data_IF_632655153995
#
_entry.id   IF_632655153995
#
_cell.length_a   1.000
_cell.length_b   1.000
_cell.length_c   1.000
_cell.angle_alpha   90.00
_cell.angle_beta   90.00
_cell.angle_gamma   90.00
#
_symmetry.space_group_name_H-M   'P 1'
#
loop_
_entity.id
_entity.type
_entity.pdbx_description
1 polymer ?
#
# COMPACT_ATOMS: atom_id res chain seq x y z
N UNK A 1 0.00 -20.04 -17.47
CA UNK A 1 0.87 -19.60 -16.08
C UNK A 1 1.13 -18.15 -16.13
N UNK A 2 1.27 -17.56 -17.27
CA UNK A 2 1.70 -15.84 -16.70
C UNK A 2 0.97 -15.08 -17.02
N UNK A 3 -0.47 -15.34 -17.29
CA UNK A 3 -1.25 -14.18 -17.35
C UNK A 3 -1.90 -14.15 -16.23
N UNK A 4 -1.71 -15.40 -15.09
CA UNK A 4 -1.75 -15.20 -13.68
C UNK A 4 -1.33 -14.33 -12.84
N UNK A 5 0.30 -13.99 -12.30
CA UNK A 5 0.88 -13.54 -12.22
C UNK A 5 0.76 -12.03 -12.65
N UNK A 6 0.37 -11.83 -13.78
CA UNK A 6 0.07 -10.44 -14.49
C UNK A 6 -0.89 -10.13 -13.89
N UNK A 7 -2.23 -11.21 -13.61
CA UNK A 7 -3.40 -10.26 -13.30
C UNK A 7 -3.15 -10.38 -11.87
N UNK A 8 -2.42 -10.87 -10.90
CA UNK A 8 -2.28 -10.61 -9.71
C UNK A 8 -1.34 -9.39 -9.55
N UNK A 9 -0.42 -9.38 -10.05
CA UNK A 9 0.62 -7.70 -10.02
C UNK A 9 -0.49 -6.56 -10.74
N UNK A 10 -1.53 -6.75 -11.14
CA UNK A 10 -2.50 -5.77 -11.34
C UNK A 10 -3.76 -5.30 -10.56
N UNK A 11 -4.15 -6.58 -10.02
CA UNK A 11 -4.70 -6.47 -8.78
C UNK A 11 -3.91 -6.14 -7.40
N UNK A 12 -3.22 -5.70 -7.55
CA UNK A 12 -2.33 -5.61 -6.71
C UNK A 12 -1.97 -4.09 -6.50
N UNK A 13 -1.97 -3.49 -7.60
CA UNK A 13 -1.88 -2.26 -8.51
C UNK A 13 -3.05 -1.82 -7.81
N UNK A 14 -4.09 -2.09 -8.39
CA UNK A 14 -5.08 -1.42 -7.98
C UNK A 14 -6.03 -1.51 -6.57
N UNK A 15 -5.61 -2.51 -5.82
CA UNK A 15 -6.25 -2.31 -4.21
C UNK A 15 -5.45 -2.72 -3.41
N UNK A 16 -4.11 -2.96 -3.73
CA UNK A 16 -3.34 -3.47 -2.59
C UNK A 16 -3.26 -4.87 -1.82
N UNK A 17 -3.70 -5.35 -2.64
CA UNK A 17 -4.13 -6.98 -2.09
C UNK A 17 -4.03 -8.14 -3.11
N UNK A 18 -3.59 -9.20 -3.07
CA UNK A 18 -2.90 -10.40 -3.91
C UNK A 18 -4.49 -11.31 -3.79
N UNK A 19 -4.57 -11.73 -5.18
CA UNK A 19 -5.98 -12.80 -4.82
C UNK A 19 -5.05 -14.16 -3.97
N UNK A 20 -6.18 -14.62 -3.70
CA UNK A 20 -6.40 -15.80 -2.17
C UNK A 20 -4.89 -17.23 -2.75
N UNK A 21 -5.26 -17.12 -4.28
CA UNK A 21 -4.27 -18.77 -4.78
C UNK A 21 -3.11 -17.87 -5.07
N UNK A 22 -3.06 -16.59 -4.74
CA UNK A 22 -1.20 -16.33 -4.77
C UNK A 22 -0.49 -15.77 -3.47
N UNK A 23 -1.51 -16.28 -2.35
CA UNK A 23 -1.09 -15.90 -1.07
C UNK A 23 -0.08 -16.92 -0.23
N UNK A 24 0.22 -18.01 -0.89
CA UNK A 24 1.08 -19.37 -0.85
C UNK A 24 1.96 -19.08 -1.30
N UNK A 25 2.59 -17.91 -2.32
CA UNK A 25 3.51 -17.63 -2.78
C UNK A 25 4.52 -16.67 -1.51
N UNK A 26 5.73 -16.97 -1.60
CA UNK A 26 6.51 -15.73 -0.92
C UNK A 26 6.65 -14.81 -1.48
N UNK A 27 7.24 -13.27 -1.02
CA UNK A 27 7.07 -12.11 -2.01
C UNK A 27 8.35 -12.69 -2.50
N UNK A 28 9.73 -13.08 -2.35
CA UNK A 28 10.62 -12.99 -3.25
C UNK A 28 10.35 -14.24 -5.11
N UNK A 29 9.28 -14.86 -4.30
CA UNK A 29 8.98 -16.00 -5.90
C UNK A 29 7.44 -15.31 -6.70
N UNK A 30 6.85 -14.73 -5.78
CA UNK A 30 5.81 -13.93 -6.42
C UNK A 30 6.60 -12.70 -7.65
N UNK A 31 7.19 -12.30 -6.94
CA UNK A 31 8.24 -11.06 -7.34
C UNK A 31 8.87 -11.43 -8.88
N UNK A 32 9.74 -12.50 -8.49
CA UNK A 32 9.87 -13.59 -9.90
C UNK A 32 9.37 -13.59 -10.70
N UNK A 33 8.07 -14.47 -10.36
CA UNK A 33 7.40 -14.56 -11.35
C UNK A 33 6.47 -14.04 -11.83
N UNK A 34 6.50 -12.74 -11.84
CA UNK A 34 5.63 -11.67 -12.15
C UNK A 34 6.76 -11.10 -12.64
N UNK A 35 7.63 -10.88 -12.53
CA UNK A 35 8.92 -10.11 -13.95
C UNK A 35 8.78 -11.22 -15.00
N UNK A 36 9.16 -12.65 -14.68
CA UNK A 36 9.19 -13.29 -16.09
C UNK A 36 7.84 -13.60 -16.71
N UNK A 37 6.73 -13.31 -16.06
CA UNK A 37 5.06 -13.69 -16.49
C UNK A 37 5.53 -11.99 -17.83
N UNK A 38 6.43 -10.68 -17.03
CA UNK A 38 5.99 -9.90 -17.90
C UNK A 38 6.49 -9.62 -19.07
N UNK A 39 7.93 -10.07 -18.75
CA UNK A 39 9.15 -10.25 -20.01
C UNK A 39 8.22 -11.15 -21.08
N UNK A 40 7.80 -12.30 -21.08
CA UNK A 40 7.39 -13.15 -21.77
C UNK A 40 6.31 -12.88 -22.48
N UNK A 41 5.32 -11.93 -21.49
CA UNK A 41 4.08 -11.19 -22.54
C UNK A 41 3.52 -9.72 -22.59
N UNK A 42 5.14 -9.03 -23.16
CA UNK A 42 4.94 -7.49 -22.79
C UNK A 42 3.49 -6.95 -23.31
N UNK A 43 3.33 -7.38 -24.13
CA UNK A 43 1.80 -6.80 -25.04
C UNK A 43 0.31 -6.81 -24.16
N UNK A 44 0.78 -7.85 -23.45
CA UNK A 44 -0.52 -7.88 -22.28
C UNK A 44 -0.55 -6.99 -21.31
N UNK A 45 0.73 -6.97 -20.75
CA UNK A 45 1.46 -5.82 -19.46
C UNK A 45 1.34 -4.53 -20.11
N UNK A 46 1.32 -4.03 -21.26
CA UNK A 46 1.54 -3.17 -22.05
C UNK A 46 -0.19 -2.55 -22.02
N UNK A 47 -0.83 -3.68 -22.48
CA UNK A 47 -2.56 -2.82 -22.42
C UNK A 47 -3.12 -2.92 -21.24
N UNK A 48 -2.59 -3.57 -19.78
CA UNK A 48 -3.24 -3.79 -18.23
C UNK A 48 -2.57 -3.08 -17.83
N UNK A 49 -1.54 -2.36 -17.86
CA UNK A 49 -0.98 -0.96 -17.54
C UNK A 49 -1.12 0.07 -18.00
N UNK A 50 -1.90 0.28 -18.76
CA UNK A 50 -2.51 1.60 -19.48
C UNK A 50 -4.25 1.42 -18.90
N UNK A 51 -4.57 0.72 -19.04
CA UNK A 51 -5.89 0.64 -18.18
C UNK A 51 -6.11 0.81 -16.89
N UNK A 52 -5.26 0.05 -16.16
CA UNK A 52 -4.73 0.41 -14.48
C UNK A 52 -4.93 1.65 -14.20
N UNK A 53 -3.30 2.49 -14.94
CA UNK A 53 -2.94 3.77 -14.38
C UNK A 53 -4.23 4.79 -15.00
N UNK A 54 -5.32 4.46 -16.03
CA UNK A 54 -6.56 5.29 -16.46
C UNK A 54 -7.61 5.09 -15.56
N UNK A 55 -7.75 4.06 -13.98
CA UNK A 55 -8.40 3.89 -13.36
C UNK A 55 -8.48 4.51 -12.09
N UNK A 56 -7.58 4.50 -11.83
CA UNK A 56 -6.69 4.74 -10.23
C UNK A 56 -5.58 5.15 -10.11
N UNK A 57 -5.31 6.42 -9.49
CA UNK A 57 -3.96 7.65 -9.43
C UNK A 57 -3.18 6.80 -8.47
N UNK A 58 -3.87 5.96 -7.25
CA UNK A 58 -3.30 4.84 -6.11
C UNK A 58 -1.84 4.11 -6.56
N UNK A 59 -2.42 3.62 -7.55
CA UNK A 59 -1.47 3.36 -8.41
C UNK A 59 0.16 3.57 -8.52
N UNK A 60 0.26 4.92 -8.60
CA UNK A 60 1.84 5.74 -9.17
C UNK A 60 1.99 5.97 -7.19
N UNK A 61 1.08 5.78 -6.28
CA UNK A 61 1.95 5.61 -4.98
C UNK A 61 2.19 4.31 -4.53
N UNK A 62 1.79 3.21 -5.00
CA UNK A 62 2.04 1.58 -5.24
C UNK A 62 3.02 1.91 -5.74
N UNK A 63 3.32 1.93 -7.42
CA UNK A 63 4.39 2.12 -7.85
C UNK A 63 5.86 2.49 -7.69
N UNK A 64 5.80 3.36 -6.48
CA UNK A 64 6.57 3.95 -6.53
C UNK A 64 7.35 3.34 -4.84
N UNK A 65 6.36 3.47 -4.10
CA UNK A 65 6.46 2.90 -2.77
C UNK A 65 6.73 1.09 -2.61
N UNK A 66 5.66 0.36 -3.27
CA UNK A 66 5.45 -1.12 -3.60
C UNK A 66 6.52 -1.96 -4.37
N UNK A 67 6.92 -1.43 -6.13
CA UNK A 67 7.62 -2.43 -6.29
C UNK A 67 8.97 -2.10 -5.78
N UNK A 68 9.26 -2.87 -6.41
CA UNK A 68 11.03 -2.96 -6.34
C UNK A 68 12.01 -2.70 -7.53
N UNK A 69 12.64 -1.74 -7.86
CA UNK A 69 13.44 -1.41 -9.23
C UNK A 69 13.54 -2.65 -9.64
N UNK A 70 13.67 -3.96 -9.78
CA UNK A 70 13.67 -5.22 -10.56
C UNK A 70 12.72 -4.95 -11.81
N UNK A 71 11.47 -5.15 -10.16
CA UNK A 71 10.07 -5.46 -10.87
C UNK A 71 9.49 -4.01 -11.74
N UNK A 72 9.68 -2.81 -11.50
CA UNK A 72 10.05 -1.07 -12.17
C UNK A 72 10.79 -1.49 -13.29
N UNK A 73 11.76 -1.96 -13.27
CA UNK A 73 12.56 -1.66 -14.95
C UNK A 73 11.92 -3.14 -15.66
N UNK A 74 11.02 -4.16 -15.56
CA UNK A 74 10.93 -5.02 -16.64
C UNK A 74 9.89 -4.51 -16.81
N UNK A 75 8.45 -3.96 -16.37
CA UNK A 75 7.27 -3.12 -16.90
C UNK A 75 7.59 -2.27 -17.56
N UNK A 76 8.82 -1.70 -17.11
CA UNK A 76 9.04 -0.12 -17.76
C UNK A 76 9.61 -0.44 -19.51
N UNK A 77 10.31 -1.83 -19.33
CA UNK A 77 11.02 -2.00 -20.43
C UNK A 77 9.68 -2.41 -21.69
N UNK A 78 8.83 -3.24 -21.09
CA UNK A 78 7.46 -3.56 -21.41
C UNK A 78 6.31 -3.01 -22.08
N UNK A 79 6.15 -2.25 -21.29
CA UNK A 79 5.40 -0.81 -21.25
C UNK A 79 5.96 0.16 -22.67
N UNK A 80 7.48 0.78 -22.71
CA UNK A 80 8.41 1.60 -23.04
C UNK A 80 9.25 1.28 -23.93
N UNK A 81 9.57 0.05 -23.98
CA UNK A 81 10.69 -0.20 -24.73
C UNK A 81 12.05 -0.51 -23.71
N UNK A 82 13.05 -1.08 -24.43
CA UNK A 82 14.53 -1.10 -23.45
C UNK A 82 14.61 0.42 -23.27
N UNK A 83 15.43 0.99 -24.32
CA UNK A 83 16.00 2.12 -24.53
C UNK A 83 14.81 3.37 -23.71
N UNK A 84 13.79 3.46 -23.85
CA UNK A 84 13.14 4.43 -23.42
C UNK A 84 12.80 4.14 -21.55
N UNK A 85 12.82 3.06 -21.54
CA UNK A 85 12.34 2.53 -19.67
C UNK A 85 13.63 2.59 -18.89
N UNK A 86 14.53 2.16 -19.70
CA UNK A 86 15.86 2.65 -18.81
C UNK A 86 16.43 4.55 -18.83
N UNK A 87 15.92 5.37 -19.99
CA UNK A 87 15.83 6.58 -20.15
C UNK A 87 14.74 7.12 -19.06
N UNK A 88 13.65 6.77 -18.86
CA UNK A 88 12.80 7.18 -17.37
C UNK A 88 13.36 6.95 -16.10
N UNK A 89 14.02 5.59 -15.92
CA UNK A 89 15.15 5.36 -14.84
C UNK A 89 15.77 6.76 -14.60
N UNK A 90 16.76 6.89 -15.53
CA UNK A 90 17.76 7.49 -15.46
C UNK A 90 17.25 8.74 -15.07
N UNK A 91 16.45 9.25 -16.13
CA UNK A 91 15.50 10.86 -15.16
C UNK A 91 15.07 11.29 -14.07
N UNK A 92 14.48 9.59 -13.31
CA UNK A 92 14.21 9.67 -12.05
C UNK A 92 15.06 10.09 -11.14
N UNK A 93 16.30 9.05 -11.74
CA UNK A 93 17.50 9.57 -10.45
C UNK A 93 18.58 10.41 -10.31
N UNK A 94 18.38 11.21 -11.55
CA UNK A 94 18.83 12.47 -11.66
C UNK A 94 17.84 13.92 -11.32
N UNK A 95 16.62 13.54 -11.36
CA UNK A 95 15.54 14.20 -10.72
C UNK A 95 16.04 14.17 -8.92
N UNK A 96 16.11 12.71 -8.34
CA UNK A 96 16.33 12.67 -6.87
C UNK A 96 17.74 13.13 -6.34
N UNK A 97 18.64 12.68 -6.97
CA UNK A 97 19.98 13.20 -7.04
C UNK A 97 20.07 14.96 -6.72
N UNK A 98 19.26 15.91 -7.36
CA UNK A 98 19.15 17.42 -7.37
C UNK A 98 18.26 17.57 -6.32
N UNK A 99 17.24 16.44 -5.57
CA UNK A 99 16.61 17.13 -4.15
C UNK A 99 17.11 16.52 -3.01
N UNK A 100 18.07 16.28 -2.87
CA UNK A 100 18.76 15.59 -1.89
C UNK A 100 19.10 17.01 -0.61
N UNK A 101 18.27 16.89 1.12
CA UNK A 101 18.21 15.46 1.68
C UNK A 101 16.98 16.38 2.41
N UNK A 102 15.88 16.67 2.11
CA UNK A 102 14.95 16.37 2.81
C UNK A 102 13.88 14.84 2.91
N UNK A 103 13.48 14.58 4.33
CA UNK A 103 12.95 13.07 4.51
C UNK A 103 12.62 12.37 3.10
N UNK A 104 12.14 11.13 3.61
CA UNK A 104 12.03 10.37 2.64
C UNK A 104 10.46 10.25 2.01
N UNK A 105 9.95 10.51 2.78
CA UNK A 105 8.24 11.45 2.29
C UNK A 105 8.08 12.30 1.60
N UNK A 106 8.86 13.39 1.14
CA UNK A 106 9.41 14.50 0.10
C UNK A 106 9.49 13.51 -0.84
N UNK A 107 10.59 12.54 -1.00
CA UNK A 107 11.12 11.88 -1.93
C UNK A 107 10.64 11.28 -2.33
N UNK A 108 9.47 10.61 -2.11
CA UNK A 108 8.14 9.44 -2.59
C UNK A 108 7.12 10.59 -3.02
N UNK A 109 7.13 11.59 -2.61
CA UNK A 109 6.02 12.35 -3.02
C UNK A 109 6.53 13.05 -4.55
N UNK A 110 7.86 13.20 -4.85
CA UNK A 110 8.16 13.90 -6.06
C UNK A 110 8.56 12.73 -7.03
N UNK A 111 8.77 11.87 -6.42
CA UNK A 111 8.85 10.30 -7.61
C UNK A 111 7.21 10.03 -8.13
N UNK A 112 5.92 10.39 -7.39
CA UNK A 112 4.56 10.04 -7.61
C UNK A 112 4.63 11.03 -8.62
N UNK A 113 5.19 12.18 -8.25
CA UNK A 113 4.84 14.00 -9.45
C UNK A 113 5.65 13.33 -10.43
N UNK A 114 6.69 12.97 -10.88
CA UNK A 114 7.66 12.64 -11.40
C UNK A 114 6.62 11.12 -12.81
N UNK A 115 6.12 10.25 -11.90
CA UNK A 115 5.96 8.92 -12.52
C UNK A 115 4.39 9.32 -13.04
N UNK A 116 3.60 10.13 -12.29
CA UNK A 116 2.18 10.51 -12.89
C UNK A 116 2.10 11.52 -14.14
N UNK A 117 3.02 12.13 -13.58
CA UNK A 117 3.33 13.01 -15.15
C UNK A 117 4.03 12.71 -16.72
N UNK A 118 5.20 11.20 -16.08
CA UNK A 118 5.30 10.78 -17.30
C UNK A 118 4.46 9.91 -17.68
N UNK A 119 3.83 8.63 -17.09
CA UNK A 119 2.92 7.81 -17.59
C UNK A 119 1.67 8.49 -18.49
N UNK A 120 1.26 9.81 -17.39
CA UNK A 120 -0.13 10.72 -18.62
C UNK A 120 0.34 11.68 -19.54
N UNK A 121 1.58 11.83 -19.91
CA UNK A 121 2.02 12.31 -21.25
C UNK A 121 2.61 11.43 -22.40
N UNK A 122 2.92 10.40 -22.08
CA UNK A 122 2.97 8.86 -23.03
C UNK A 122 2.00 8.38 -23.33
N UNK A 123 1.34 8.45 -22.34
CA UNK A 123 -0.23 7.78 -22.57
C UNK A 123 -0.97 8.52 -23.48
N UNK A 124 -0.91 9.82 -23.51
CA UNK A 124 -1.97 11.21 -24.74
C UNK A 124 -0.48 11.24 -25.67
N UNK A 125 0.29 10.36 -26.01
CA UNK A 125 1.14 10.60 -27.17
C UNK A 125 2.12 12.05 -27.18
N UNK A 126 2.37 12.56 -26.18
CA UNK A 126 3.62 13.30 -26.15
C UNK A 126 4.87 13.37 -25.82
N UNK A 127 5.90 14.27 -25.88
CA UNK A 127 7.05 14.57 -26.20
C UNK A 127 7.52 14.84 -24.99
N UNK A 128 9.14 15.15 -25.24
CA UNK A 128 9.59 15.66 -23.72
C UNK A 128 9.02 17.10 -23.14
N UNK A 129 8.75 17.92 -24.22
CA UNK A 129 8.49 18.79 -23.94
C UNK A 129 7.13 18.84 -23.05
N UNK A 130 6.41 18.45 -23.27
CA UNK A 130 4.67 17.78 -22.97
C UNK A 130 4.73 17.91 -21.52
N UNK A 131 6.13 16.49 -21.67
CA UNK A 131 6.59 15.86 -19.92
C UNK A 131 6.98 17.08 -19.11
N UNK A 132 7.82 17.43 -19.44
CA UNK A 132 8.51 18.72 -18.91
C UNK A 132 7.66 19.83 -18.08
N UNK A 133 6.20 20.07 -18.78
CA UNK A 133 4.94 20.88 -18.56
C UNK A 133 4.77 20.75 -17.60
N UNK A 134 4.22 19.28 -17.87
CA UNK A 134 3.02 18.70 -16.49
C UNK A 134 3.45 18.41 -15.53
N UNK A 135 5.25 18.42 -15.76
CA UNK A 135 5.91 18.08 -14.32
C UNK A 135 6.08 19.45 -13.59
N UNK A 136 6.31 20.65 -14.08
CA UNK A 136 6.13 21.97 -13.69
C UNK A 136 4.53 22.25 -13.21
N UNK A 137 3.73 21.84 -13.67
CA UNK A 137 2.08 22.15 -13.21
C UNK A 137 2.13 21.58 -12.26
N UNK A 138 2.43 20.28 -12.10
CA UNK A 138 1.84 19.49 -10.91
C UNK A 138 2.93 19.96 -9.49
N UNK A 139 3.84 20.25 -9.84
CA UNK A 139 4.91 20.29 -9.27
C UNK A 139 4.46 21.71 -8.22
N UNK A 140 4.19 22.90 -9.14
CA UNK A 140 4.15 24.14 -8.59
C UNK A 140 2.54 23.86 -7.71
N UNK A 141 1.75 23.28 -8.10
CA UNK A 141 0.85 23.04 -7.24
C UNK A 141 0.88 22.08 -6.04
N UNK A 142 1.82 21.08 -5.76
CA UNK A 142 2.43 21.13 -4.72
C UNK A 142 3.43 21.68 -3.92
N UNK A 143 4.26 22.68 -4.39
CA UNK A 143 5.21 23.67 -3.80
C UNK A 143 4.52 25.05 -3.16
N UNK A 144 3.24 24.89 -3.39
CA UNK A 144 2.57 26.18 -2.31
C UNK A 144 2.42 26.13 -1.07
N UNK A 145 3.19 25.11 -0.64
CA UNK A 145 4.02 24.56 0.92
C UNK A 145 5.38 24.43 0.83
N UNK A 146 5.71 25.45 1.49
CA UNK A 146 7.36 25.07 2.45
C UNK A 146 8.65 24.32 1.12
N UNK A 147 8.82 24.62 0.49
CA UNK A 147 10.20 24.46 -0.65
C UNK A 147 10.92 25.54 -0.92
N UNK A 148 12.28 26.10 -0.90
CA UNK A 148 12.92 27.14 -1.90
C UNK A 148 13.21 27.04 -2.97
N UNK A 149 13.24 26.20 -3.80
CA UNK A 149 13.77 25.58 -4.63
C UNK A 149 12.94 25.84 -5.85
N UNK A 150 13.53 26.87 -6.89
CA UNK A 150 12.62 27.20 -8.04
C UNK A 150 12.37 25.99 -9.11
N UNK A 151 11.17 25.58 -9.30
CA UNK A 151 10.67 24.53 -10.03
C UNK A 151 10.98 24.57 -11.26
N UNK A 152 11.29 26.04 -12.11
CA UNK A 152 12.45 25.72 -12.98
C UNK A 152 13.65 25.55 -13.60
N UNK A 153 14.35 25.66 -12.84
CA UNK A 153 15.65 24.66 -12.74
C UNK A 153 16.30 23.45 -12.33
N UNK A 154 15.07 23.10 -11.49
CA UNK A 154 15.30 21.37 -11.62
C UNK A 154 15.36 20.72 -12.42
N UNK A 155 14.63 20.85 -13.86
CA UNK A 155 14.48 20.03 -14.59
C UNK A 155 15.62 20.52 -15.99
N UNK A 156 16.10 21.27 -15.70
CA UNK A 156 17.02 21.73 -16.69
C UNK A 156 18.72 20.73 -16.84
N UNK A 157 18.72 20.77 -18.35
CA UNK A 157 19.63 19.31 -17.93
C UNK A 157 19.62 17.93 -17.88
N UNK A 158 18.62 17.95 -17.44
CA UNK A 158 17.43 16.15 -17.02
C UNK A 158 17.22 15.94 -18.69
N UNK A 159 17.41 14.54 -19.11
CA UNK A 159 17.29 14.36 -20.91
C UNK A 159 16.42 13.44 -20.33
N UNK A 160 15.25 13.42 -20.59
CA UNK A 160 13.67 12.67 -21.01
C UNK A 160 13.83 11.65 -21.88
N UNK A 161 12.61 10.45 -21.84
CA UNK A 161 12.69 10.00 -23.40
C UNK A 161 11.86 10.57 -24.25
N UNK A 162 12.59 10.19 -25.65
CA UNK A 162 12.19 11.37 -26.74
C UNK A 162 10.85 11.10 -27.55
N UNK A 163 10.24 10.27 -28.00
CA UNK A 163 9.08 9.90 -28.09
C UNK A 163 8.54 8.00 -27.49
N UNK A 164 7.60 8.28 -26.81
CA UNK A 164 7.04 6.73 -27.10
C UNK A 164 5.89 6.47 -27.65
N UNK A 165 5.73 5.31 -28.22
CA UNK A 165 3.96 5.16 -28.86
C UNK A 165 3.23 5.09 -28.06
N UNK A 166 2.49 5.93 -28.89
CA UNK A 166 1.20 5.60 -28.06
C UNK A 166 0.43 4.91 -28.16
N UNK A 167 -0.60 4.63 -26.72
CA UNK A 167 -1.40 3.74 -26.74
C UNK A 167 -2.99 4.14 -27.50
N UNK A 168 -3.56 3.17 -28.03
CA UNK A 168 -5.32 3.59 -28.09
C UNK A 168 -5.37 4.21 -26.98
N UNK A 169 -6.67 5.28 -27.27
CA UNK A 169 -6.89 6.55 -26.62
C UNK A 169 -7.75 5.88 -25.34
N UNK A 170 -7.05 6.41 -24.16
CA UNK A 170 -7.62 5.57 -22.62
C UNK A 170 -9.52 6.24 -22.77
N UNK A 171 -9.78 5.18 -22.06
CA UNK A 171 -11.58 5.17 -21.69
C UNK A 171 -11.54 6.49 -20.58
N UNK A 172 -12.45 7.11 -20.90
CA UNK A 172 -12.52 8.11 -19.98
C UNK A 172 -12.27 8.17 -18.25
N UNK A 173 -11.41 9.07 -17.97
CA UNK A 173 -11.14 9.43 -16.53
C UNK A 173 -12.63 9.16 -16.16
N UNK A 174 -13.22 8.19 -15.31
CA UNK A 174 -13.56 8.99 -13.90
C UNK A 174 -12.80 8.98 -12.93
N UNK A 175 -12.90 10.78 -12.71
CA UNK A 175 -12.26 11.16 -11.65
C UNK A 175 -12.92 10.31 -10.70
N UNK A 176 -12.42 9.15 -9.99
CA UNK A 176 -12.84 8.14 -8.95
C UNK A 176 -11.99 9.40 -7.27
N UNK A 177 -13.01 10.25 -7.19
CA UNK A 177 -12.69 11.09 -5.63
C UNK A 177 -12.68 9.85 -4.92
N UNK A 178 -11.13 9.97 -4.23
CA UNK A 178 -10.60 8.75 -2.99
C UNK A 178 -12.23 8.28 -2.81
N UNK A 179 -13.09 7.50 -2.16
CA UNK A 179 -14.02 7.28 -2.15
C UNK A 179 -14.26 7.35 -0.59
N UNK A 180 -15.28 8.18 0.10
CA UNK A 180 -15.26 8.14 1.29
C UNK A 180 -14.95 7.09 2.02
N UNK A 181 -15.34 6.30 1.81
CA UNK A 181 -16.15 4.87 2.01
C UNK A 181 -15.54 3.55 1.38
N UNK A 182 -14.45 2.35 1.80
CA UNK A 182 -14.78 1.38 1.54
C UNK A 182 -15.92 0.69 1.89
N UNK A 183 -16.76 0.36 1.10
CA UNK A 183 -18.19 -0.64 1.53
C UNK A 183 -17.22 -2.32 1.11
N UNK A 184 -17.29 -2.07 -0.67
CA UNK A 184 -17.35 -3.14 -1.99
C UNK A 184 -15.98 -2.96 -2.65
N UNK A 185 -14.46 -3.62 -2.67
CA UNK A 185 -14.12 -3.63 -3.93
C UNK A 185 -14.92 -4.64 -4.88
N UNK A 186 -15.94 -4.94 -4.83
CA UNK A 186 -16.37 -5.73 -5.57
C UNK A 186 -15.73 -7.15 -5.78
N UNK A 187 -14.65 -7.45 -4.95
CA UNK A 187 -14.39 -8.60 -4.68
C UNK A 187 -15.50 -9.24 -3.95
N UNK A 188 -15.99 -10.18 -4.64
CA UNK A 188 -17.02 -11.48 -3.83
C UNK A 188 -15.99 -12.38 -3.50
N UNK A 189 -14.80 -13.05 -3.56
CA UNK A 189 -13.70 -13.49 -2.62
C UNK A 189 -13.56 -13.11 -1.52
N UNK A 190 -13.17 -14.05 -0.50
CA UNK A 190 -12.90 -13.72 0.51
C UNK A 190 -11.31 -13.20 0.32
N UNK A 191 -10.72 -12.47 1.67
CA UNK A 191 -8.98 -11.83 1.41
C UNK A 191 -8.40 -12.90 2.92
N UNK A 192 -7.76 -13.49 2.90
CA UNK A 192 -6.65 -14.29 3.88
C UNK A 192 -6.51 -13.52 4.23
N UNK A 193 -5.81 -13.38 5.56
CA UNK A 193 -5.37 -12.70 6.56
C UNK A 193 -4.26 -13.98 7.58
N UNK A 194 -3.07 -13.10 7.39
CA UNK A 194 -1.91 -13.81 8.42
C UNK A 194 -2.17 -14.01 10.42
N UNK A 195 -2.62 -12.38 10.40
CA UNK A 195 -2.53 -12.23 11.72
C UNK A 195 -4.02 -11.37 12.26
N UNK A 196 -5.21 -12.41 12.16
CA UNK A 196 -6.17 -12.14 12.61
C UNK A 196 -6.82 -12.28 14.22
N UNK A 197 -5.95 -12.61 14.45
CA UNK A 197 -5.85 -12.37 16.07
C UNK A 197 -5.55 -10.95 16.18
N UNK A 198 -5.05 -10.34 15.39
CA UNK A 198 -4.87 -8.38 15.59
C UNK A 198 -6.13 -8.20 16.20
N UNK A 199 -7.26 -9.00 16.15
CA UNK A 199 -8.74 -7.81 16.58
C UNK A 199 -8.71 -7.88 18.25
N UNK A 200 -7.58 -8.81 19.00
CA UNK A 200 -7.88 -8.83 20.23
C UNK A 200 -7.07 -7.82 20.86
N UNK A 201 -6.59 -7.14 20.23
CA UNK A 201 -5.68 -6.13 20.59
C UNK A 201 -6.81 -4.63 20.70
N UNK A 202 -8.30 -5.13 20.52
CA UNK A 202 -9.06 -3.86 20.18
C UNK A 202 -9.28 -2.84 21.44
N UNK A 203 -8.92 -3.12 22.74
CA UNK A 203 -9.26 -2.56 23.79
C UNK A 203 -7.85 -1.69 23.97
N UNK A 204 -6.63 -2.46 23.70
CA UNK A 204 -5.56 -1.27 23.84
C UNK A 204 -5.35 -0.58 23.04
N UNK A 205 -5.85 -0.50 21.43
CA UNK A 205 -5.69 0.50 20.49
C UNK A 205 -5.73 1.82 20.78
N UNK A 206 -6.94 2.14 21.50
CA UNK A 206 -7.48 3.27 21.47
C UNK A 206 -6.17 4.04 22.13
N UNK A 207 -5.84 3.45 23.83
CA UNK A 207 -5.22 3.60 24.89
C UNK A 207 -3.67 4.26 24.07
N UNK A 208 -3.30 3.31 22.99
CA UNK A 208 -2.02 2.82 22.54
C UNK A 208 -1.30 4.23 21.66
N UNK A 209 -2.46 4.60 20.66
CA UNK A 209 -2.42 5.87 19.68
C UNK A 209 -2.64 6.90 20.76
N UNK A 210 -3.60 6.91 21.53
CA UNK A 210 -3.34 7.89 22.45
C UNK A 210 -1.79 8.24 23.41
N UNK A 211 -1.42 7.38 23.53
CA UNK A 211 0.27 7.35 24.60
C UNK A 211 1.14 7.84 23.53
N UNK A 212 0.54 7.63 21.92
CA UNK A 212 1.95 8.25 20.93
C UNK A 212 1.33 8.88 20.37
N UNK A 213 0.19 10.06 21.18
CA UNK A 213 -0.40 11.39 20.13
C UNK A 213 -0.28 11.52 18.80
N UNK A 214 -1.19 10.10 18.34
CA UNK A 214 -1.16 10.03 16.80
C UNK A 214 -2.57 9.87 16.96
N UNK A 215 -3.44 10.58 17.48
CA UNK A 215 -4.95 10.74 17.56
C UNK A 215 -5.30 12.09 17.32
N UNK A 216 -6.00 12.59 16.57
CA UNK A 216 -7.00 14.40 16.36
C UNK A 216 -7.47 14.57 17.61
N UNK A 217 -8.39 15.25 17.93
CA UNK A 217 -9.03 15.41 18.72
C UNK A 217 -10.14 14.75 19.08
N UNK A 218 -10.81 14.37 17.73
CA UNK A 218 -11.82 13.54 17.34
C UNK A 218 -11.57 12.14 17.34
N UNK A 219 -10.18 11.89 18.03
CA UNK A 219 -10.35 10.05 18.09
C UNK A 219 -10.01 9.59 16.96
N UNK A 220 -9.83 10.18 15.74
CA UNK A 220 -9.55 9.85 14.28
C UNK A 220 -7.87 10.05 14.34
N UNK A 221 -7.26 8.65 13.62
CA UNK A 221 -6.15 8.28 14.29
C UNK A 221 -5.36 9.62 12.62
N UNK A 222 -4.75 10.52 12.86
CA UNK A 222 -3.67 11.24 12.35
C UNK A 222 -3.24 10.69 10.85
N UNK A 223 -3.07 11.80 9.76
CA UNK A 223 -2.81 11.21 8.59
C UNK A 223 -1.42 10.69 8.48
N UNK A 224 -0.54 11.51 9.04
CA UNK A 224 1.00 11.03 8.90
C UNK A 224 1.59 9.93 9.87
N UNK A 225 0.63 9.30 10.48
CA UNK A 225 0.42 8.22 11.61
C UNK A 225 -0.30 6.87 11.14
N UNK A 226 -0.82 6.84 9.73
CA UNK A 226 -1.18 6.08 9.12
C UNK A 226 -0.52 4.80 8.87
N UNK A 227 0.49 4.66 8.11
CA UNK A 227 1.98 3.80 7.94
C UNK A 227 2.30 3.20 9.28
N UNK A 228 2.70 4.41 9.71
CA UNK A 228 3.20 3.93 11.28
C UNK A 228 2.19 2.88 11.98
N UNK A 229 0.99 3.35 12.12
CA UNK A 229 0.28 2.46 12.76
C UNK A 229 0.20 1.19 12.33
N UNK A 230 0.23 0.67 10.83
CA UNK A 230 0.04 -0.39 10.05
C UNK A 230 1.61 -0.76 10.54
N UNK A 231 2.61 -0.50 10.31
CA UNK A 231 3.49 -1.33 10.72
C UNK A 231 4.14 -1.55 12.18
N UNK A 232 3.23 -0.66 13.10
CA UNK A 232 3.34 -0.74 14.58
C UNK A 232 2.68 -2.63 14.90
N UNK A 233 1.54 -2.60 13.92
CA UNK A 233 0.39 -3.54 14.20
C UNK A 233 1.41 -4.90 13.82
N UNK A 234 1.86 -4.49 12.77
CA UNK A 234 2.99 -5.67 12.45
C UNK A 234 3.42 -6.16 13.07
N UNK A 235 4.54 -5.01 13.68
CA UNK A 235 5.33 -5.04 14.67
C UNK A 235 5.08 -5.75 16.56
N UNK A 236 3.42 -5.58 16.50
CA UNK A 236 3.04 -6.27 17.76
C UNK A 236 2.34 -7.69 17.47
N UNK A 237 2.07 -7.97 16.24
CA UNK A 237 1.37 -9.50 15.90
C UNK A 237 2.44 -10.48 16.20
N UNK A 238 4.03 -9.90 14.78
CA UNK A 238 4.86 -10.68 13.95
C UNK A 238 6.12 -10.51 14.62
N UNK A 239 6.18 -9.21 15.62
CA UNK A 239 7.74 -8.81 15.99
C UNK A 239 8.66 -8.51 14.57
N UNK A 240 8.11 -8.42 13.18
CA UNK A 240 8.47 -8.12 12.32
C UNK A 240 8.30 -6.64 11.77
N UNK A 241 8.89 -5.43 11.71
CA UNK A 241 8.71 -4.02 11.25
C UNK A 241 7.97 -4.09 10.24
N UNK A 242 8.23 -5.10 9.05
CA UNK A 242 7.99 -4.83 7.66
C UNK A 242 7.21 -6.01 7.26
N UNK A 243 6.05 -5.48 6.74
CA UNK A 243 5.42 -6.71 5.85
C UNK A 243 5.19 -6.05 4.45
N UNK A 244 4.93 -7.01 3.14
CA UNK A 244 4.23 -5.93 2.10
C UNK A 244 2.69 -5.54 2.55
N UNK A 245 2.34 -4.89 1.48
CA UNK A 245 1.31 -4.32 1.49
C UNK A 245 -0.06 -4.97 1.94
N UNK A 246 -0.29 -6.30 0.82
CA UNK A 246 -0.95 -6.78 0.23
C UNK A 246 -1.43 -7.94 1.48
N UNK A 247 -0.56 -7.89 2.86
CA UNK A 247 -0.95 -8.62 4.10
C UNK A 247 -1.33 -7.08 4.82
N UNK A 248 -1.55 -6.51 4.59
CA UNK A 248 -2.27 -5.38 5.89
C UNK A 248 -3.44 -5.33 5.55
N UNK A 249 -4.45 -6.21 5.39
CA UNK A 249 -5.66 -5.64 4.79
C UNK A 249 -6.18 -5.44 6.55
N UNK A 250 -6.35 -6.36 7.21
CA UNK A 250 -7.05 -6.50 8.57
C UNK A 250 -6.13 -4.69 9.25
N UNK A 251 -5.29 -5.04 8.83
CA UNK A 251 -4.37 -3.65 9.45
C UNK A 251 -5.06 -2.72 9.22
N UNK A 252 -5.27 -2.64 7.43
CA UNK A 252 -5.55 -1.25 7.50
C UNK A 252 -7.03 -1.10 7.73
N UNK A 253 -8.16 -2.37 7.80
CA UNK A 253 -9.33 -2.09 8.69
C UNK A 253 -8.90 -1.20 10.47
N UNK A 254 -8.45 -1.93 11.41
CA UNK A 254 -8.12 -1.98 12.42
C UNK A 254 -7.53 -0.45 12.41
N UNK A 255 -6.87 0.50 11.58
CA UNK A 255 -6.45 1.84 11.77
C UNK A 255 -7.79 2.38 11.08
N UNK A 256 -9.11 2.16 10.76
CA UNK A 256 -10.16 2.98 10.07
C UNK A 256 -9.83 3.06 8.41
N UNK A 257 -8.32 3.27 7.57
CA UNK A 257 -8.21 3.31 6.37
C UNK A 257 -9.22 2.08 5.41
N UNK A 258 -9.77 2.77 4.03
CA UNK A 258 -9.61 2.25 3.01
C UNK A 258 -9.01 1.12 2.84
N UNK A 259 -9.13 -0.18 2.42
CA UNK A 259 -8.49 -0.95 2.04
C UNK A 259 -7.79 -1.08 0.70
N UNK A 260 -8.24 0.09 -0.59
CA UNK A 260 -6.97 0.47 -1.33
C UNK A 260 -6.80 1.98 -1.19
N UNK A 261 -6.64 2.26 0.26
CA UNK A 261 -5.32 3.04 0.43
C UNK A 261 -4.09 2.82 0.40
N UNK A 262 -2.99 3.08 -0.32
CA UNK A 262 -1.38 3.00 -0.65
C UNK A 262 -0.86 2.96 0.85
N UNK A 263 -0.16 1.81 1.00
CA UNK A 263 0.59 2.30 2.32
C UNK A 263 2.58 2.45 1.87
N UNK A 264 2.73 3.43 2.81
CA UNK A 264 4.73 3.57 2.65
C UNK A 264 5.12 2.01 3.38
N UNK A 265 5.99 2.06 2.66
CA UNK A 265 7.12 0.42 2.96
C UNK A 265 8.06 1.27 3.72
N UNK A 266 9.06 0.64 4.93
CA UNK A 266 10.27 0.90 5.01
C UNK A 266 10.26 1.78 6.24
N UNK A 267 8.78 2.07 7.11
CA UNK A 267 8.55 2.88 8.26
C UNK A 267 9.71 2.26 9.06
N UNK A 268 9.91 3.53 9.70
CA UNK A 268 11.08 2.93 10.66
C UNK A 268 10.13 3.26 12.18
N UNK A 269 10.28 2.49 12.78
CA UNK A 269 9.28 2.41 14.05
C UNK A 269 10.44 2.88 15.03
N UNK A 270 10.39 4.01 16.07
CA UNK A 270 11.54 4.72 16.90
C UNK A 270 11.45 3.55 17.91
N UNK A 271 12.21 3.84 19.24
CA UNK A 271 12.65 2.66 20.42
C UNK A 271 11.03 3.31 20.91
N UNK A 272 10.91 4.22 21.03
CA UNK A 272 9.82 4.80 22.09
C UNK A 272 8.61 4.37 21.27
N UNK A 273 8.01 3.96 20.08
CA UNK A 273 6.93 3.74 19.93
C UNK A 273 6.76 1.99 20.14
N UNK A 274 8.10 1.46 19.51
CA UNK A 274 8.13 0.00 19.91
C UNK A 274 8.07 -0.55 21.25
N UNK A 275 8.64 0.61 22.51
CA UNK A 275 8.53 -0.01 23.63
C UNK A 275 7.46 0.33 24.09
N UNK A 276 6.62 1.25 23.74
CA UNK A 276 4.83 1.72 23.88
C UNK A 276 4.20 0.64 23.47
N UNK A 277 4.21 -0.13 22.08
CA UNK A 277 3.72 -1.23 21.73
C UNK A 277 4.27 -2.33 22.30
N UNK A 278 5.20 -2.62 23.28
CA UNK A 278 5.86 -3.97 24.09
C UNK A 278 4.69 -3.57 25.38
N UNK A 279 4.95 -2.35 26.09
CA UNK A 279 4.07 -2.81 27.21
C UNK A 279 2.73 -2.76 27.19
N UNK A 280 1.92 -2.24 25.72
CA UNK A 280 0.45 -2.44 25.61
C UNK A 280 0.48 -4.34 25.30
N UNK A 281 1.12 -4.64 24.45
CA UNK A 281 1.05 -6.39 24.21
C UNK A 281 1.47 -7.16 25.36
N UNK A 282 2.07 -6.31 26.77
CA UNK A 282 1.75 -7.40 27.71
C UNK A 282 0.73 -7.15 28.27
N UNK A 283 0.18 -5.92 28.75
CA UNK A 283 -1.11 -5.74 29.21
C UNK A 283 -1.71 -6.73 28.30
N UNK A 284 -2.01 -7.07 27.31
CA UNK A 284 -2.74 -7.64 26.51
C UNK A 284 -2.55 -9.20 27.06
N UNK A 285 -1.71 -9.91 27.29
CA UNK A 285 -1.16 -10.70 27.40
C UNK A 285 -1.71 -10.98 28.49
N UNK A 286 -1.23 -10.37 29.80
CA UNK A 286 -1.93 -10.64 30.80
C UNK A 286 -3.31 -10.96 31.26
N UNK A 287 -4.62 -10.42 30.21
CA UNK A 287 -5.51 -10.72 30.23
C UNK A 287 -5.96 -12.03 29.98
N UNK A 288 -4.43 -13.01 29.59
CA UNK A 288 -4.95 -14.52 28.73
C UNK A 288 -4.04 -15.55 29.96
N UNK A 289 -3.17 -14.57 30.85
CA UNK A 289 -2.36 -15.69 32.07
C UNK A 289 -1.15 -15.71 31.16
N UNK A 290 -0.55 -14.96 30.33
CA UNK A 290 0.71 -15.39 29.25
C UNK A 290 1.55 -14.20 29.08
N UNK A 291 2.96 -14.56 28.73
CA UNK A 291 3.35 -13.84 28.10
C UNK A 291 3.56 -12.99 27.02
N UNK A 292 3.97 -11.88 26.41
CA UNK A 292 4.06 -11.71 24.76
C UNK A 292 4.05 -12.23 23.86
N UNK A 293 5.34 -13.39 24.10
CA UNK A 293 5.36 -14.36 22.89
C UNK A 293 4.35 -15.36 22.85
N UNK A 294 3.88 -15.60 23.99
CA UNK A 294 2.67 -16.86 24.20
C UNK A 294 1.22 -16.35 23.21
N UNK A 295 1.32 -15.30 23.48
CA UNK A 295 0.07 -14.06 23.03
C UNK A 295 0.34 -14.23 21.07
N UNK A 296 1.63 -13.58 21.15
CA UNK A 296 1.90 -13.45 19.35
C UNK A 296 1.45 -14.99 18.77
N UNK A 297 2.31 -15.93 18.97
CA UNK A 297 2.29 -17.34 18.90
C UNK A 297 0.61 -18.05 18.95
N UNK A 298 0.37 -17.99 20.02
CA UNK A 298 -1.06 -18.41 20.44
C UNK A 298 -1.94 -17.81 19.97
N UNK A 299 -2.52 -16.75 19.69
CA UNK A 299 -3.33 -16.31 19.14
C UNK A 299 -2.90 -15.14 18.09
N UNK A 300 -2.44 -14.20 18.21
CA UNK A 300 -2.10 -12.86 17.06
C UNK A 300 -1.80 -13.73 15.73
N UNK A 301 -1.10 -14.34 16.13
CA UNK A 301 -0.42 -15.21 14.05
C UNK A 301 -1.41 -16.14 13.66
N UNK A 302 -2.65 -16.53 14.25
CA UNK A 302 -3.76 -16.78 13.63
C UNK A 302 -3.80 -16.63 12.45
N UNK A 303 -4.36 -17.41 11.27
CA UNK A 303 -5.24 -17.33 10.00
C UNK A 303 -6.63 -17.03 10.06
N UNK A 304 -7.04 -16.09 9.56
CA UNK A 304 -8.29 -16.10 9.06
C UNK A 304 -8.96 -15.17 7.91
N UNK A 305 -10.23 -15.65 7.50
CA UNK A 305 -10.64 -15.18 6.67
C UNK A 305 -11.29 -13.75 6.50
N UNK A 306 -11.13 -12.74 5.69
CA UNK A 306 -11.97 -11.31 5.95
C UNK A 306 -12.69 -11.37 4.54
N UNK A 307 -14.01 -11.22 4.84
CA UNK A 307 -15.49 -10.76 4.12
C UNK A 307 -16.01 -9.42 3.87
N UNK A 308 -16.42 -8.96 2.90
CA UNK A 308 -17.63 -7.91 3.22
C UNK A 308 -18.52 -8.03 2.66
N UNK A 309 -20.18 -7.88 3.51
CA UNK A 309 -21.00 -8.57 3.31
C UNK A 309 -21.87 -7.94 3.87
N UNK A 310 -23.34 -7.25 3.30
CA UNK A 310 -24.30 -6.81 3.93
C UNK A 310 -23.93 -5.52 4.88
N UNK A 311 -23.13 -4.60 4.27
CA UNK A 311 -22.14 -3.55 4.55
C UNK A 311 -21.66 -3.31 5.90
N UNK A 312 -21.11 -4.60 5.93
CA UNK A 312 -20.47 -4.93 7.52
C UNK A 312 -18.92 -6.22 7.11
N UNK A 313 -18.17 -6.10 7.71
CA UNK A 313 -16.68 -7.08 7.84
C UNK A 313 -17.52 -8.04 8.48
N UNK A 314 -16.96 -9.17 7.83
CA UNK A 314 -16.94 -10.36 9.11
C UNK A 314 -15.23 -10.97 8.51
N UNK A 315 -14.66 -11.29 10.16
CA UNK A 315 -13.37 -12.02 9.99
C UNK A 315 -14.21 -13.40 10.80
N UNK A 316 -13.54 -14.63 9.92
CA UNK A 316 -13.53 -15.90 10.35
C UNK A 316 -12.31 -16.22 10.87
N UNK A 317 -12.12 -16.84 12.21
CA UNK A 317 -10.66 -17.15 12.02
C UNK A 317 -10.72 -18.53 12.58
N UNK A 318 -9.54 -19.31 12.46
CA UNK A 318 -9.36 -20.36 12.60
C UNK A 318 -9.26 -20.97 14.18
N UNK A 319 -10.12 -21.84 14.63
CA UNK A 319 -9.84 -21.99 16.06
C UNK A 319 -8.78 -23.23 16.27
N UNK A 320 -7.92 -22.88 17.15
CA UNK A 320 -7.03 -24.19 17.48
C UNK A 320 -7.35 -24.46 19.18
N UNK A 321 -8.12 -23.70 19.64
CA UNK A 321 -8.93 -24.46 21.40
C UNK A 321 -10.35 -24.14 20.80
N UNK A 322 -10.53 -24.72 22.08
CA UNK A 322 -11.78 -24.79 22.62
C UNK A 322 -12.70 -23.65 23.26
N UNK A 323 -13.64 -23.13 22.78
CA UNK A 323 -14.09 -21.85 23.42
C UNK A 323 -13.74 -20.51 22.44
N UNK A 324 -14.27 -19.25 22.91
CA UNK A 324 -13.89 -18.07 22.02
C UNK A 324 -13.05 -17.56 23.00
N UNK A 325 -12.24 -16.99 22.48
CA UNK A 325 -11.15 -15.93 23.69
C UNK A 325 -11.60 -14.80 24.61
N UNK A 326 -11.25 -14.48 25.05
CA UNK A 326 -11.72 -13.26 25.75
C UNK A 326 -11.38 -11.99 25.13
N UNK A 327 -12.28 -11.17 24.81
CA UNK A 327 -12.28 -10.07 23.89
C UNK A 327 -12.37 -10.43 22.58
N UNK A 328 -13.23 -11.62 22.22
CA UNK A 328 -13.80 -12.17 20.89
C UNK A 328 -15.00 -11.16 19.99
N UNK A 329 -15.28 -9.90 21.00
CA UNK A 329 -16.99 -9.00 20.77
C UNK A 329 -16.21 -8.38 19.26
N UNK A 330 -17.29 -8.57 18.40
CA UNK A 330 -17.27 -7.27 17.21
C UNK A 330 -16.41 -5.86 17.58
N UNK A 331 -15.46 -5.69 16.94
CA UNK A 331 -14.90 -4.74 16.74
C UNK A 331 -15.59 -3.45 16.39
N UNK A 332 -15.33 -2.76 16.91
CA UNK A 332 -15.42 -1.11 16.39
C UNK A 332 -14.63 0.21 17.09
N UNK A 333 -13.47 0.38 16.69
CA UNK A 333 -12.99 1.10 17.31
C UNK A 333 -13.54 3.04 16.99
N UNK A 334 -13.12 4.03 17.70
CA UNK A 334 -13.82 5.20 17.44
C UNK A 334 -13.69 5.77 16.01
N UNK A 335 -12.09 5.01 15.33
CA UNK A 335 -12.29 5.54 13.67
C UNK A 335 -13.14 4.51 13.21
N UNK A 336 -13.45 3.90 13.63
CA UNK A 336 -14.07 2.80 12.30
C UNK A 336 -15.58 2.88 12.00
N UNK A 337 -15.50 3.23 11.02
CA UNK A 337 -17.04 3.44 10.08
C UNK A 337 -17.64 2.21 10.23
N UNK A 338 -17.15 0.94 9.89
CA UNK A 338 -17.95 -0.22 9.95
C UNK A 338 -17.67 -0.77 11.44
N UNK A 339 -18.24 -1.48 11.52
CA UNK A 339 -18.65 -2.79 12.44
C UNK A 339 -17.84 -4.09 11.89
N UNK A 340 -16.99 -4.96 12.46
CA UNK A 340 -15.84 -6.12 12.43
C UNK A 340 -16.50 -6.86 13.10
N UNK A 341 -17.59 -7.84 12.61
CA UNK A 341 -18.11 -8.87 13.52
C UNK A 341 -16.74 -9.93 13.18
N UNK A 342 -16.43 -10.42 14.60
CA UNK A 342 -15.22 -11.99 14.55
C UNK A 342 -16.05 -13.13 14.63
N UNK A 343 -15.93 -14.17 13.56
CA UNK A 343 -16.21 -15.36 14.37
C UNK A 343 -15.28 -16.51 14.53
N UNK A 344 -14.94 -17.14 15.47
CA UNK A 344 -14.16 -17.95 16.03
C UNK A 344 -14.77 -19.64 15.34
N UNK A 345 -14.20 -19.90 14.26
CA UNK A 345 -14.84 -21.23 13.31
C UNK A 345 -13.86 -22.23 13.87
N UNK A 346 -13.90 -23.45 14.31
CA UNK A 346 -13.30 -24.78 14.07
C UNK A 346 -12.75 -25.12 13.28
#
# INVERSE_FOLDING_TARGET
MDEIYQYAWFFFMQYGLIPWWMQQETPATLEENIIGAVQRHEALCRHKWAKAWAANRLNIQRWVQQCSSATQQAVLRAVFGDAAGKAAIAAEGGLLQRFSEQAATAQNHLRCIYWDALFGALMAGGGPLRLKDRIREKWRNWMQADITISSSKLLDGISFPEVLQGFPAPVPRKIITPPASSPNLDIDEPLQVKQAGLVLLQHQLPSLFGRLNWLEPAAALQRDFHARALHLLEFMAGGAEQTPEYNMALHKLLCGLPLDAPVEKDVQLTAAEKQCALTSLDEAAALYGMHRDGLRSGWLQREGRLQYSHDAWRLQINRQTAGNPPGSDPVRLPWMRQLLTVQWTP
#
